data_IF_682002448725
#
_entry.id   IF_682002448725
#
_cell.length_a   1.000
_cell.length_b   1.000
_cell.length_c   1.000
_cell.angle_alpha   90.00
_cell.angle_beta   90.00
_cell.angle_gamma   90.00
#
_symmetry.space_group_name_H-M   'P 1'
#
loop_
_entity.id
_entity.type
_entity.pdbx_description
1 polymer ?
#
# COMPACT_ATOMS: atom_id res chain seq x y z
N UNK A 1 -23.95 20.61 -24.50
CA UNK A 1 -22.62 19.71 -23.85
C UNK A 1 -22.36 20.66 -22.54
N UNK A 2 -22.48 19.69 -21.59
CA UNK A 2 -23.10 20.78 -19.80
C UNK A 2 -21.57 21.22 -19.31
N UNK A 3 -21.09 22.35 -19.11
CA UNK A 3 -19.81 23.03 -18.98
C UNK A 3 -19.19 22.51 -17.51
N UNK A 4 -20.12 21.39 -17.01
CA UNK A 4 -19.50 20.75 -15.71
C UNK A 4 -18.90 19.51 -16.21
N UNK A 5 -18.76 18.73 -17.23
CA UNK A 5 -18.22 17.92 -17.98
C UNK A 5 -16.56 18.33 -18.29
N UNK A 6 -16.98 19.55 -19.04
CA UNK A 6 -15.74 19.89 -19.52
C UNK A 6 -14.55 20.77 -18.14
N UNK A 7 -15.36 21.15 -17.43
CA UNK A 7 -14.30 21.70 -16.01
C UNK A 7 -14.06 20.05 -15.55
N UNK A 8 -14.47 18.73 -15.09
CA UNK A 8 -14.10 17.54 -14.75
C UNK A 8 -13.18 17.35 -15.76
N UNK A 9 -12.64 17.19 -17.11
CA UNK A 9 -12.04 16.73 -18.08
C UNK A 9 -10.81 17.57 -17.59
N UNK A 10 -10.77 19.12 -17.28
CA UNK A 10 -10.15 19.96 -17.39
C UNK A 10 -9.07 19.54 -15.76
N UNK A 11 -9.82 19.60 -14.59
CA UNK A 11 -9.57 19.30 -13.59
C UNK A 11 -8.58 17.57 -13.55
N UNK A 12 -9.39 16.52 -14.31
CA UNK A 12 -8.54 15.33 -14.48
C UNK A 12 -6.97 15.37 -15.00
N UNK A 13 -6.87 16.34 -16.20
CA UNK A 13 -6.04 16.70 -16.95
C UNK A 13 -5.11 17.64 -15.88
N UNK A 14 -5.21 18.08 -15.07
CA UNK A 14 -3.87 18.88 -14.27
C UNK A 14 -3.84 17.87 -13.12
N UNK A 15 -4.51 16.85 -12.98
CA UNK A 15 -4.25 15.96 -11.57
C UNK A 15 -3.18 14.74 -12.50
N UNK A 16 -3.52 14.74 -13.57
CA UNK A 16 -2.08 13.75 -14.55
C UNK A 16 -1.34 14.31 -14.61
N UNK A 17 -0.97 15.49 -14.75
CA UNK A 17 0.24 16.59 -15.12
C UNK A 17 0.63 16.74 -13.74
N UNK A 18 0.29 16.58 -12.72
CA UNK A 18 1.13 16.38 -11.26
C UNK A 18 1.71 15.22 -11.38
N UNK A 19 1.14 14.15 -11.22
CA UNK A 19 1.55 13.01 -10.66
C UNK A 19 2.87 12.85 -11.64
N UNK A 20 2.91 13.22 -13.19
CA UNK A 20 3.80 13.31 -13.70
C UNK A 20 5.68 14.29 -13.34
N UNK A 21 5.16 15.41 -12.80
CA UNK A 21 5.95 16.31 -12.34
C UNK A 21 6.50 15.40 -11.10
N UNK A 22 6.01 14.55 -10.07
CA UNK A 22 6.76 14.36 -8.73
C UNK A 22 7.74 13.21 -9.36
N UNK A 23 7.37 11.95 -10.53
CA UNK A 23 7.92 10.36 -11.03
C UNK A 23 9.41 11.15 -11.25
N UNK A 24 9.49 12.90 -11.43
CA UNK A 24 10.42 12.94 -12.56
C UNK A 24 11.67 14.44 -11.76
N UNK A 25 11.88 14.00 -10.28
CA UNK A 25 12.99 14.89 -9.43
C UNK A 25 14.35 13.46 -9.42
N UNK A 26 14.06 12.81 -9.71
CA UNK A 26 15.03 11.93 -9.69
C UNK A 26 15.78 11.82 -10.87
N UNK A 27 15.29 11.95 -12.16
CA UNK A 27 15.91 12.10 -13.47
C UNK A 27 16.88 13.29 -13.84
N UNK A 28 16.38 14.65 -13.09
CA UNK A 28 17.03 15.79 -13.13
C UNK A 28 18.45 15.63 -12.59
N UNK A 29 19.11 14.83 -11.62
CA UNK A 29 20.40 14.62 -11.11
C UNK A 29 21.16 13.89 -12.01
N UNK A 30 20.55 13.41 -12.86
CA UNK A 30 21.19 12.18 -13.51
C UNK A 30 22.46 12.92 -14.82
N UNK A 31 21.20 14.07 -15.42
CA UNK A 31 21.31 14.53 -16.64
C UNK A 31 22.98 15.34 -16.60
N UNK A 32 23.45 15.67 -15.71
CA UNK A 32 24.88 16.74 -15.48
C UNK A 32 26.01 15.91 -15.62
N UNK A 33 25.80 14.12 -15.71
CA UNK A 33 27.05 13.35 -16.28
C UNK A 33 26.98 12.44 -17.80
N UNK A 34 25.82 13.18 -18.37
CA UNK A 34 25.55 12.58 -19.67
C UNK A 34 26.83 12.84 -20.84
N UNK A 35 27.56 14.31 -20.79
CA UNK A 35 28.28 14.88 -21.42
C UNK A 35 29.65 14.41 -22.14
N UNK A 36 29.99 13.36 -21.43
CA UNK A 36 31.20 12.84 -22.07
C UNK A 36 30.58 11.42 -23.13
N UNK A 37 29.23 11.22 -23.06
CA UNK A 37 29.45 9.96 -24.39
C UNK A 37 28.85 10.63 -25.72
N UNK A 38 30.17 11.37 -26.54
CA UNK A 38 30.04 11.46 -27.83
C UNK A 38 29.89 10.28 -28.26
N UNK A 39 28.78 9.01 -28.87
CA UNK A 39 28.61 8.12 -29.27
C UNK A 39 28.34 8.13 -30.76
N UNK A 40 28.92 8.63 -31.74
CA UNK A 40 29.08 8.45 -33.23
C UNK A 40 28.52 7.56 -33.72
N UNK A 41 26.99 7.39 -33.98
CA UNK A 41 26.43 6.03 -34.53
C UNK A 41 26.17 6.16 -36.02
N UNK A 42 27.11 5.04 -36.76
CA UNK A 42 27.08 5.18 -38.04
C UNK A 42 26.21 3.63 -38.48
N UNK A 43 25.76 2.84 -37.97
CA UNK A 43 24.64 1.76 -38.28
C UNK A 43 23.73 1.81 -36.76
N UNK A 44 22.07 1.81 -37.23
CA UNK A 44 21.30 1.71 -36.11
C UNK A 44 21.23 0.05 -34.92
N UNK A 45 21.60 -0.62 -35.52
CA UNK A 45 21.97 -1.61 -35.12
C UNK A 45 22.71 -1.74 -33.94
N UNK A 46 24.27 -1.80 -34.43
CA UNK A 46 25.29 -1.49 -33.33
C UNK A 46 25.70 -0.35 -32.52
N UNK A 47 24.97 0.35 -32.16
CA UNK A 47 24.56 1.39 -31.58
C UNK A 47 23.67 0.61 -29.96
N UNK A 48 22.91 -0.11 -30.48
CA UNK A 48 22.34 -0.24 -29.24
C UNK A 48 22.18 -1.70 -28.81
N UNK A 49 23.23 -2.24 -29.57
CA UNK A 49 24.04 -3.44 -28.71
C UNK A 49 24.84 -3.11 -27.75
N UNK A 50 25.69 -1.77 -28.18
CA UNK A 50 26.85 -1.40 -27.33
C UNK A 50 26.43 -0.41 -26.07
N UNK A 51 25.05 0.24 -25.91
CA UNK A 51 24.24 0.41 -25.24
C UNK A 51 23.95 -0.14 -24.12
N UNK A 52 23.00 -1.56 -24.56
CA UNK A 52 22.85 -2.27 -23.88
C UNK A 52 23.92 -3.51 -22.80
N UNK A 53 25.25 -3.26 -23.53
CA UNK A 53 26.25 -4.10 -22.78
C UNK A 53 26.44 -3.27 -21.54
N UNK A 54 26.77 -1.20 -22.19
CA UNK A 54 27.28 -0.62 -20.93
C UNK A 54 26.01 -0.25 -19.17
N UNK A 55 25.00 -0.61 -19.82
CA UNK A 55 23.71 0.09 -19.33
C UNK A 55 24.03 -1.90 -18.39
N UNK A 56 24.24 -2.60 -18.76
CA UNK A 56 24.16 -3.79 -18.10
C UNK A 56 25.19 -4.03 -17.34
N UNK A 57 26.61 -3.50 -17.25
CA UNK A 57 27.71 -3.27 -16.69
C UNK A 57 27.14 -2.46 -15.61
N UNK A 58 27.00 -1.61 -15.40
CA UNK A 58 26.43 -0.51 -14.68
C UNK A 58 25.51 -0.90 -13.54
N UNK A 59 24.52 -1.26 -14.40
CA UNK A 59 23.23 -2.40 -13.49
C UNK A 59 24.09 -3.25 -12.62
N UNK A 60 24.94 -4.24 -13.11
CA UNK A 60 25.70 -5.32 -12.14
C UNK A 60 26.29 -4.43 -11.34
N UNK A 61 27.06 -3.25 -11.22
CA UNK A 61 28.00 -3.15 -10.49
C UNK A 61 26.85 -2.00 -9.50
N UNK A 62 26.14 -1.51 -9.78
CA UNK A 62 25.13 -0.65 -8.48
C UNK A 62 24.07 -0.47 -8.29
N UNK A 63 23.71 -1.94 -8.50
CA UNK A 63 22.39 -2.16 -8.43
C UNK A 63 22.02 -3.84 -7.59
N UNK A 64 22.50 -3.40 -5.90
CA UNK A 64 22.34 -5.05 -5.49
C UNK A 64 21.29 -5.86 -5.87
N UNK A 65 21.82 -6.84 -5.98
CA UNK A 65 20.93 -8.05 -6.76
C UNK A 65 19.84 -8.36 -4.96
N UNK A 66 18.81 -8.14 -4.78
CA UNK A 66 18.39 -8.59 -3.45
C UNK A 66 17.95 -10.33 -4.04
N UNK A 67 18.66 -11.02 -3.05
CA UNK A 67 18.41 -12.44 -2.82
C UNK A 67 16.90 -12.35 -1.97
N UNK A 68 15.82 -11.89 -2.66
CA UNK A 68 14.65 -12.54 -1.82
C UNK A 68 14.50 -14.04 -1.44
N UNK A 69 14.93 -14.54 -0.71
CA UNK A 69 14.30 -15.77 -0.18
C UNK A 69 13.00 -16.60 -0.76
N UNK A 70 13.07 -17.66 -1.12
CA UNK A 70 11.80 -18.35 -1.62
C UNK A 70 10.58 -18.24 -0.87
N UNK A 71 11.14 -17.83 0.72
CA UNK A 71 9.83 -18.59 1.62
C UNK A 71 9.57 -16.65 1.77
N UNK A 72 10.26 -15.50 1.58
CA UNK A 72 9.79 -14.39 1.71
C UNK A 72 8.74 -13.92 0.87
N UNK A 73 7.51 -14.42 0.96
CA UNK A 73 6.26 -14.12 0.00
C UNK A 73 5.55 -12.66 0.78
N UNK A 74 5.58 -11.81 0.71
CA UNK A 74 4.73 -10.73 1.52
C UNK A 74 3.61 -11.50 1.36
N UNK A 75 2.96 -12.43 2.16
CA UNK A 75 1.78 -12.67 2.31
C UNK A 75 0.84 -11.55 2.78
N UNK A 76 -0.01 -10.66 2.27
CA UNK A 76 -0.59 -9.74 3.13
C UNK A 76 -2.03 -10.01 3.83
N UNK A 77 -1.76 -10.07 5.04
CA UNK A 77 -2.01 -9.99 5.85
C UNK A 77 -4.23 -10.19 5.59
N UNK A 78 -4.48 -11.55 6.12
CA UNK A 78 -6.48 -11.59 5.45
C UNK A 78 -6.59 -10.96 6.65
N UNK A 79 -7.84 -10.09 6.28
CA UNK A 79 -8.33 -8.77 7.67
C UNK A 79 -9.39 -9.82 8.13
N UNK A 80 -9.05 -9.61 9.53
CA UNK A 80 -9.73 -10.21 10.68
C UNK A 80 -11.70 -10.84 10.44
N UNK A 81 -12.30 -9.51 9.82
CA UNK A 81 -13.24 -9.83 9.12
C UNK A 81 -13.84 -10.61 7.82
N UNK A 82 -12.65 -11.12 7.32
CA UNK A 82 -12.69 -11.60 5.87
C UNK A 82 -13.68 -12.89 6.23
N UNK A 83 -14.78 -13.69 5.57
CA UNK A 83 -14.93 -15.00 5.05
C UNK A 83 -14.78 -15.87 3.86
N UNK A 84 -14.99 -17.24 3.56
CA UNK A 84 -14.40 -17.64 2.41
C UNK A 84 -15.61 -17.07 1.54
N UNK A 85 -17.25 -16.52 1.93
CA UNK A 85 -18.10 -16.15 1.13
C UNK A 85 -17.89 -15.25 0.35
N UNK A 86 -16.92 -13.73 0.68
CA UNK A 86 -17.03 -12.39 0.40
C UNK A 86 -15.60 -12.99 -0.69
N UNK A 87 -14.65 -14.07 -0.02
CA UNK A 87 -13.73 -14.50 -1.21
C UNK A 87 -14.52 -15.41 -2.31
N UNK A 88 -15.50 -16.08 -2.45
CA UNK A 88 -16.11 -16.73 -3.39
C UNK A 88 -16.56 -15.94 -4.37
N UNK A 89 -17.62 -14.99 -3.96
CA UNK A 89 -17.87 -13.90 -5.01
C UNK A 89 -17.43 -13.09 -5.31
N UNK A 90 -16.08 -12.86 -4.23
CA UNK A 90 -14.56 -11.60 -5.24
C UNK A 90 -14.53 -12.30 -6.12
N UNK A 91 -14.12 -13.87 -6.42
CA UNK A 91 -13.47 -14.63 -7.45
C UNK A 91 -14.70 -14.68 -8.95
N UNK A 92 -15.89 -14.59 -8.14
CA UNK A 92 -17.03 -14.69 -9.31
C UNK A 92 -17.34 -13.47 -10.24
N UNK A 93 -16.95 -12.10 -9.07
CA UNK A 93 -17.05 -10.85 -9.82
C UNK A 93 -15.78 -10.52 -11.11
N UNK A 94 -14.73 -11.57 -10.16
CA UNK A 94 -13.42 -11.32 -11.14
C UNK A 94 -13.39 -12.25 -12.33
N UNK A 95 -14.17 -13.38 -12.49
CA UNK A 95 -14.20 -14.32 -13.39
C UNK A 95 -15.31 -13.29 -14.79
N UNK A 96 -16.31 -12.81 -14.17
CA UNK A 96 -17.44 -11.76 -14.88
C UNK A 96 -16.75 -10.35 -15.55
N UNK A 97 -15.51 -9.62 -14.98
CA UNK A 97 -14.69 -8.78 -15.48
C UNK A 97 -13.95 -9.38 -16.56
N UNK A 98 -13.12 -10.75 -16.40
CA UNK A 98 -12.59 -11.02 -17.51
C UNK A 98 -12.91 -11.67 -18.66
N UNK A 99 -14.35 -12.13 -18.48
CA UNK A 99 -15.35 -12.55 -19.44
C UNK A 99 -16.04 -11.23 -20.10
N UNK A 100 -16.07 -10.05 -19.92
CA UNK A 100 -16.86 -8.68 -20.15
C UNK A 100 -15.57 -7.98 -21.05
N UNK A 101 -14.02 -8.12 -20.51
CA UNK A 101 -12.97 -7.82 -21.61
C UNK A 101 -12.38 -8.30 -22.92
N UNK A 102 -13.06 -10.31 -22.15
CA UNK A 102 -12.88 -10.88 -24.19
C UNK A 102 -14.12 -11.02 -24.84
N UNK A 103 -14.93 -10.29 -24.13
CA UNK A 103 -16.69 -10.25 -25.18
C UNK A 103 -17.23 -8.98 -26.14
N UNK A 104 -17.60 -9.60 -27.56
CA UNK A 104 -18.05 -8.49 -28.36
C UNK A 104 -19.23 -7.47 -27.87
N UNK A 105 -19.43 -6.95 -28.60
CA UNK A 105 -20.06 -5.62 -28.18
C UNK A 105 -21.40 -5.79 -28.03
N UNK A 106 -22.21 -7.41 -28.43
CA UNK A 106 -23.43 -7.26 -28.23
C UNK A 106 -23.21 -8.40 -26.38
N UNK A 107 -22.79 -9.60 -26.19
CA UNK A 107 -22.39 -9.72 -25.09
C UNK A 107 -22.00 -9.27 -23.79
N UNK A 108 -21.17 -7.96 -24.24
CA UNK A 108 -20.89 -6.84 -23.32
C UNK A 108 -22.06 -6.32 -22.52
N UNK A 109 -22.92 -6.04 -23.44
CA UNK A 109 -24.37 -5.70 -22.62
C UNK A 109 -25.19 -6.18 -21.48
N UNK A 110 -25.23 -7.43 -21.58
CA UNK A 110 -25.37 -8.32 -20.33
C UNK A 110 -24.28 -8.68 -19.26
N UNK A 111 -23.25 -8.93 -19.83
CA UNK A 111 -22.00 -8.92 -18.71
C UNK A 111 -21.75 -7.78 -18.13
N UNK A 112 -21.52 -6.47 -18.54
CA UNK A 112 -21.97 -5.64 -17.52
C UNK A 112 -22.90 -4.79 -16.59
N UNK A 113 -24.57 -6.36 -17.11
CA UNK A 113 -24.96 -5.68 -15.77
C UNK A 113 -24.84 -6.72 -15.13
N UNK A 114 -24.61 -7.92 -14.93
CA UNK A 114 -24.35 -8.59 -14.52
C UNK A 114 -22.96 -8.60 -13.28
N UNK A 115 -21.96 -8.17 -13.78
CA UNK A 115 -20.77 -7.44 -13.23
C UNK A 115 -21.30 -6.30 -12.46
N UNK A 116 -22.10 -5.57 -12.83
CA UNK A 116 -22.37 -4.10 -11.89
C UNK A 116 -23.37 -5.12 -10.60
N UNK A 117 -24.46 -6.05 -11.15
CA UNK A 117 -24.89 -6.65 -9.75
C UNK A 117 -24.30 -7.21 -8.54
N UNK A 118 -22.79 -8.42 -9.30
CA UNK A 118 -21.60 -8.59 -8.44
C UNK A 118 -21.22 -7.68 -7.42
N UNK A 119 -20.76 -6.46 -8.31
CA UNK A 119 -20.04 -5.69 -7.92
C UNK A 119 -21.05 -5.02 -6.33
N UNK A 120 -21.94 -4.82 -6.81
CA UNK A 120 -23.13 -4.48 -5.65
C UNK A 120 -23.05 -5.67 -4.52
N UNK A 121 -23.42 -6.53 -4.90
CA UNK A 121 -23.53 -7.59 -4.23
C UNK A 121 -21.90 -8.02 -2.99
N UNK A 122 -21.05 -7.71 -3.42
CA UNK A 122 -19.47 -7.69 -2.96
C UNK A 122 -19.73 -6.91 -2.00
N UNK A 123 -19.53 -5.10 -2.12
CA UNK A 123 -19.76 -4.45 -1.43
C UNK A 123 -20.73 -4.49 -0.27
N UNK A 124 -21.92 -5.21 -0.57
CA UNK A 124 -23.24 -5.50 0.61
C UNK A 124 -22.55 -6.16 1.52
N UNK A 125 -21.95 -7.81 1.04
CA UNK A 125 -21.05 -8.41 2.02
C UNK A 125 -20.16 -8.08 2.76
N UNK A 126 -19.48 -7.55 2.18
CA UNK A 126 -18.34 -6.54 2.96
C UNK A 126 -18.88 -5.80 3.87
N UNK A 127 -19.95 -5.45 3.71
CA UNK A 127 -20.26 -3.69 4.94
C UNK A 127 -20.45 -4.64 5.99
N UNK A 128 -21.90 -5.74 5.71
CA UNK A 128 -22.29 -6.64 6.63
C UNK A 128 -21.61 -7.53 7.30
N UNK A 129 -20.63 -8.31 6.81
CA UNK A 129 -19.14 -8.61 7.85
C UNK A 129 -18.71 -8.08 8.41
N UNK A 130 -18.30 -6.63 7.91
CA UNK A 130 -17.68 -5.54 8.42
C UNK A 130 -18.28 -5.32 10.00
N UNK A 131 -19.91 -5.15 9.97
CA UNK A 131 -20.49 -4.32 10.94
C UNK A 131 -21.01 -5.60 11.95
N UNK A 132 -20.76 -6.91 11.22
CA UNK A 132 -20.69 -7.87 12.22
C UNK A 132 -20.11 -8.32 13.31
N UNK A 133 -18.57 -8.12 12.65
CA UNK A 133 -17.73 -7.70 13.20
C UNK A 133 -17.31 -7.47 14.26
N UNK A 134 -18.22 -5.81 14.11
CA UNK A 134 -17.32 -4.65 14.67
C UNK A 134 -18.38 -5.03 16.20
N UNK A 135 -19.96 -5.18 15.79
CA UNK A 135 -21.01 -5.56 16.95
C UNK A 135 -20.00 -7.08 17.61
N UNK A 136 -19.43 -8.17 17.11
CA UNK A 136 -19.27 -8.42 18.23
C UNK A 136 -17.96 -8.01 19.05
N UNK A 137 -16.82 -7.03 18.77
CA UNK A 137 -15.53 -6.95 19.58
C UNK A 137 -16.81 -5.62 20.67
N UNK A 138 -17.97 -5.14 20.41
CA UNK A 138 -18.70 -4.04 20.68
C UNK A 138 -19.50 -5.00 22.20
N UNK A 139 -19.93 -6.31 22.01
CA UNK A 139 -20.52 -6.98 22.76
C UNK A 139 -18.94 -7.84 24.00
N UNK A 140 -17.80 -7.77 22.81
CA UNK A 140 -16.88 -8.38 23.96
C UNK A 140 -15.39 -7.47 25.17
N UNK A 141 -16.05 -6.62 24.29
CA UNK A 141 -14.87 -5.83 24.98
C UNK A 141 -14.68 -5.40 26.19
N UNK A 142 -16.28 -5.33 26.82
CA UNK A 142 -15.97 -5.10 28.63
C UNK A 142 -15.40 -6.12 28.70
N UNK A 143 -15.90 -7.26 28.73
CA UNK A 143 -15.09 -8.89 29.46
C UNK A 143 -13.49 -9.09 29.01
N UNK A 144 -13.15 -8.50 27.39
CA UNK A 144 -11.51 -8.56 27.11
C UNK A 144 -11.50 -7.01 26.16
N UNK A 145 -11.10 -6.33 27.00
CA UNK A 145 -10.56 -5.19 26.49
C UNK A 145 -9.70 -5.04 25.17
N UNK A 146 -8.53 -5.80 25.41
CA UNK A 146 -7.52 -6.82 24.27
C UNK A 146 -8.03 -6.45 23.15
N UNK A 147 -9.44 -6.57 22.84
CA UNK A 147 -9.93 -7.17 21.81
C UNK A 147 -10.23 -5.60 21.02
N UNK A 148 -10.82 -4.57 21.60
CA UNK A 148 -10.79 -3.35 21.35
C UNK A 148 -9.50 -2.60 20.78
N UNK A 149 -8.52 -2.55 21.86
CA UNK A 149 -7.18 -2.19 21.10
C UNK A 149 -6.71 -2.85 20.20
N UNK A 150 -6.58 -3.99 19.99
CA UNK A 150 -6.49 -4.60 19.11
C UNK A 150 -6.89 -4.47 17.56
N UNK A 151 -8.35 -3.95 17.61
CA UNK A 151 -8.81 -3.89 16.22
C UNK A 151 -8.61 -1.60 16.26
N UNK A 152 -8.64 -1.31 16.89
CA UNK A 152 -8.34 0.26 16.73
C UNK A 152 -6.51 0.34 16.51
N UNK A 153 -5.71 -0.45 17.11
CA UNK A 153 -4.45 -0.56 16.41
C UNK A 153 -4.19 -0.88 14.93
N UNK A 154 -5.41 -2.25 14.55
CA UNK A 154 -4.87 -2.35 13.30
C UNK A 154 -5.60 -1.52 12.38
N UNK A 155 -6.21 -0.37 12.72
CA UNK A 155 -7.03 0.53 11.67
C UNK A 155 -6.05 1.75 11.65
N UNK A 156 -5.12 1.81 12.67
CA UNK A 156 -3.98 2.81 12.24
C UNK A 156 -2.92 2.68 11.10
N UNK A 157 -2.97 3.61 10.49
CA UNK A 157 -2.09 3.69 9.14
C UNK A 157 -0.03 3.68 9.81
N UNK A 158 -0.10 4.18 10.52
CA UNK A 158 1.29 4.36 11.33
C UNK A 158 1.15 3.32 12.01
N UNK A 159 2.40 2.37 12.18
CA UNK A 159 2.57 1.28 13.51
C UNK A 159 3.84 2.00 13.56
N UNK A 160 4.20 2.98 14.30
CA UNK A 160 5.07 3.02 15.07
C UNK A 160 5.27 2.98 16.35
N UNK A 161 6.69 2.28 16.51
CA UNK A 161 6.69 1.87 17.66
C UNK A 161 7.81 2.84 18.76
N UNK A 162 7.98 2.73 19.40
CA UNK A 162 8.59 3.76 20.45
C UNK A 162 10.66 2.72 20.29
N UNK A 163 11.40 3.13 19.67
CA UNK A 163 12.53 3.01 19.09
C UNK A 163 13.45 2.76 20.20
N UNK A 164 13.47 3.66 21.15
CA UNK A 164 14.27 3.88 22.27
C UNK A 164 13.61 5.21 23.07
N UNK A 165 14.05 5.37 24.32
CA UNK A 165 13.97 6.41 25.00
C UNK A 165 14.68 6.45 25.87
N UNK A 166 15.20 7.97 26.22
CA UNK A 166 16.26 8.52 26.79
C UNK A 166 16.16 8.55 28.46
N UNK A 167 16.77 7.89 29.42
CA UNK A 167 16.38 8.39 30.56
C UNK A 167 17.06 9.86 31.84
N UNK A 168 16.51 10.23 33.01
CA UNK A 168 17.22 11.32 33.08
C UNK A 168 18.69 11.34 33.38
N UNK A 169 18.93 9.86 33.10
CA UNK A 169 20.49 9.59 33.58
C UNK A 169 21.35 9.49 31.95
N UNK A 170 20.71 10.45 31.17
CA UNK A 170 21.15 10.36 29.60
C UNK A 170 21.59 8.91 29.09
N UNK A 171 21.17 7.63 29.58
CA UNK A 171 21.16 6.43 29.59
C UNK A 171 20.16 6.06 28.41
N UNK A 172 20.32 5.55 27.03
CA UNK A 172 19.59 4.77 25.80
C UNK A 172 18.69 3.75 26.35
N UNK A 173 17.73 3.82 26.61
CA UNK A 173 17.07 2.11 26.77
C UNK A 173 16.38 2.20 25.38
N UNK A 174 16.89 0.59 24.75
CA UNK A 174 16.44 0.04 23.73
C UNK A 174 15.53 -1.07 23.92
N UNK A 175 15.90 -2.03 25.12
CA UNK A 175 14.96 -3.17 25.21
C UNK A 175 13.71 -2.73 25.50
N UNK A 176 12.68 -3.55 25.07
CA UNK A 176 11.31 -2.87 24.98
C UNK A 176 10.57 -3.58 26.63
N UNK A 177 11.26 -4.04 27.25
CA UNK A 177 10.78 -4.36 28.59
C UNK A 177 11.48 -3.31 29.93
N UNK A 178 12.68 -2.74 29.70
CA UNK A 178 13.41 -1.51 30.17
C UNK A 178 12.35 -0.10 29.55
N UNK A 179 12.09 0.32 28.58
CA UNK A 179 11.25 1.38 28.10
C UNK A 179 10.06 0.91 29.16
N UNK A 180 9.24 -0.50 28.68
CA UNK A 180 7.90 0.01 29.58
C UNK A 180 8.03 0.13 31.09
N UNK A 181 8.91 -0.69 31.71
CA UNK A 181 8.91 -0.19 33.25
C UNK A 181 9.44 1.48 33.09
N UNK A 182 10.01 1.68 32.68
CA UNK A 182 10.61 3.66 32.77
C UNK A 182 8.76 4.28 32.44
N UNK A 183 8.91 3.93 31.68
CA UNK A 183 7.38 4.51 31.52
C UNK A 183 6.28 4.34 32.97
N UNK A 184 6.10 3.15 32.88
CA UNK A 184 5.42 2.67 34.25
C UNK A 184 5.73 3.33 35.64
N UNK A 185 7.30 3.61 35.75
CA UNK A 185 7.28 4.40 36.84
C UNK A 185 6.97 5.97 36.65
N UNK A 186 7.44 6.71 35.61
CA UNK A 186 7.23 7.79 35.39
C UNK A 186 5.45 8.42 35.32
N UNK A 187 4.64 7.28 35.17
CA UNK A 187 3.42 7.27 35.28
C UNK A 187 2.91 7.50 36.57
N UNK A 188 3.18 6.22 37.17
CA UNK A 188 3.38 5.89 38.68
C UNK A 188 3.52 6.99 39.28
N UNK A 189 4.35 8.00 39.00
CA UNK A 189 4.97 9.12 40.08
C UNK A 189 3.75 10.58 40.05
N UNK A 190 3.37 10.56 38.43
CA UNK A 190 2.77 11.50 38.19
C UNK A 190 1.32 11.91 38.39
N UNK A 191 0.93 10.36 38.59
CA UNK A 191 -0.44 10.21 39.56
C UNK A 191 -0.56 9.84 41.10
N UNK A 192 0.46 9.35 41.43
CA UNK A 192 0.57 8.91 43.04
C UNK A 192 1.52 10.16 43.92
N UNK A 193 1.76 11.06 43.37
CA UNK A 193 2.88 12.17 44.23
C UNK A 193 1.14 13.07 44.70
N UNK A 194 1.21 12.51 46.28
CA UNK A 194 0.38 13.86 47.07
C UNK A 194 1.39 14.22 47.16
N UNK A 195 0.95 15.47 47.09
CA UNK A 195 1.44 16.98 47.87
C UNK A 195 0.52 17.99 48.23
#
# INVERSE_FOLDING_TARGET
>A
MNLLCLLKMRVLAEKAARINEKQCRCAHSQRLELDECKLTIRRVGEGIEAFLQKYNKLVEKHIPVIHVSKSFRFKKAIPKWSNPQIKKITKEKFKLFSKLRAASKSAAIILRSAYKKKCYEVKKLVAETVLSYEKKIARQCKSNPKLLYSYINDQKKCKDKIRYLVDRKGKQLINEEDIANCLNEAFYNSFNTVT
#
